data_IF_783467932658
#
_entry.id   IF_783467932658
#
_cell.length_a   1.000
_cell.length_b   1.000
_cell.length_c   1.000
_cell.angle_alpha   90.00
_cell.angle_beta   90.00
_cell.angle_gamma   90.00
#
_symmetry.space_group_name_H-M   'P 1'
#
loop_
_entity.id
_entity.type
_entity.pdbx_description
1 polymer ?
#
# COMPACT_ATOMS: atom_id res chain seq x y z
N UNK A 1 -9.22 -113.95 -94.57
CA UNK A 1 -9.96 -112.66 -94.29
C UNK A 1 -9.89 -111.84 -95.39
N UNK A 2 -10.58 -110.80 -95.81
CA UNK A 2 -11.05 -110.17 -96.49
C UNK A 2 -10.44 -108.56 -95.84
N UNK A 3 -9.39 -108.15 -96.77
CA UNK A 3 -8.69 -106.83 -96.22
C UNK A 3 -9.85 -105.92 -96.62
N UNK A 4 -9.86 -105.20 -95.38
CA UNK A 4 -10.88 -103.75 -95.38
C UNK A 4 -9.96 -103.09 -95.84
N UNK A 5 -10.37 -102.16 -96.68
CA UNK A 5 -9.49 -100.92 -96.73
C UNK A 5 -10.46 -99.47 -96.37
N UNK A 6 -9.92 -98.84 -95.47
CA UNK A 6 -10.38 -97.82 -94.91
C UNK A 6 -9.86 -96.66 -95.59
N UNK A 7 -10.47 -95.31 -95.81
CA UNK A 7 -10.15 -94.02 -95.78
C UNK A 7 -9.39 -93.49 -94.59
N UNK A 8 -8.62 -92.50 -95.06
CA UNK A 8 -7.83 -91.79 -94.27
C UNK A 8 -8.78 -90.95 -93.05
N UNK A 9 -10.00 -90.34 -93.86
CA UNK A 9 -11.46 -89.79 -93.72
C UNK A 9 -12.15 -91.11 -92.42
N UNK A 10 -11.93 -91.72 -92.17
CA UNK A 10 -12.52 -93.25 -91.66
C UNK A 10 -11.85 -93.34 -90.19
N UNK A 11 -10.84 -92.85 -90.32
CA UNK A 11 -10.06 -92.78 -88.93
C UNK A 11 -10.35 -92.42 -87.92
N UNK A 12 -10.41 -92.66 -86.30
CA UNK A 12 -10.69 -91.62 -85.25
C UNK A 12 -9.64 -90.65 -85.16
N UNK A 13 -9.57 -89.46 -85.02
CA UNK A 13 -8.43 -88.77 -84.70
C UNK A 13 -7.80 -89.44 -83.51
N UNK A 14 -6.25 -89.12 -82.98
CA UNK A 14 -5.76 -89.71 -81.73
C UNK A 14 -5.77 -88.70 -80.89
N UNK A 15 -6.39 -89.10 -79.26
CA UNK A 15 -6.37 -88.36 -78.38
C UNK A 15 -5.29 -87.60 -77.81
N UNK A 16 -3.79 -88.60 -78.04
CA UNK A 16 -2.53 -87.82 -77.29
C UNK A 16 -1.43 -88.07 -78.77
N UNK A 17 -0.49 -87.71 -78.35
CA UNK A 17 0.88 -87.48 -79.22
C UNK A 17 2.23 -89.03 -78.61
N UNK A 18 1.41 -89.68 -77.62
CA UNK A 18 2.80 -90.33 -77.20
C UNK A 18 2.81 -91.81 -77.94
N UNK A 19 4.25 -92.24 -78.58
CA UNK A 19 4.29 -93.06 -80.04
C UNK A 19 4.08 -92.87 -80.95
N UNK A 20 3.42 -91.60 -81.24
CA UNK A 20 3.20 -91.34 -83.06
C UNK A 20 4.54 -90.52 -83.11
N UNK A 21 4.54 -90.91 -84.44
CA UNK A 21 5.86 -90.55 -85.62
C UNK A 21 5.74 -89.63 -86.81
N UNK A 22 6.06 -88.45 -86.48
CA UNK A 22 6.11 -87.86 -88.11
C UNK A 22 7.06 -88.49 -88.93
N UNK A 23 7.46 -88.30 -90.36
CA UNK A 23 8.56 -88.44 -91.23
C UNK A 23 9.16 -86.94 -92.04
N UNK A 24 10.48 -87.04 -91.01
CA UNK A 24 10.89 -85.93 -91.39
C UNK A 24 12.38 -85.96 -92.61
N UNK A 25 13.00 -85.25 -92.69
CA UNK A 25 14.36 -85.77 -93.76
C UNK A 25 15.29 -84.62 -93.02
N UNK A 26 16.87 -85.54 -92.95
CA UNK A 26 17.76 -85.29 -92.55
C UNK A 26 19.37 -85.76 -93.37
N UNK A 27 19.85 -84.39 -93.77
CA UNK A 27 21.05 -84.93 -94.27
C UNK A 27 22.29 -85.40 -93.58
N UNK A 28 22.57 -86.64 -93.99
CA UNK A 28 23.58 -87.76 -93.01
C UNK A 28 24.45 -88.11 -94.46
N UNK A 29 25.89 -87.51 -94.20
CA UNK A 29 26.72 -87.63 -94.83
C UNK A 29 26.90 -87.49 -96.12
N UNK A 30 26.01 -86.03 -96.43
CA UNK A 30 25.47 -85.53 -97.78
C UNK A 30 24.17 -86.32 -98.53
N UNK A 31 23.92 -86.62 -97.85
CA UNK A 31 22.58 -87.77 -98.63
C UNK A 31 21.36 -87.40 -97.78
N UNK A 32 20.26 -87.13 -98.09
CA UNK A 32 19.30 -86.65 -97.33
C UNK A 32 18.23 -88.31 -97.15
N UNK A 33 18.17 -88.77 -96.18
CA UNK A 33 17.57 -89.37 -95.29
C UNK A 33 16.45 -89.71 -94.41
N UNK A 34 15.45 -90.02 -95.01
CA UNK A 34 14.26 -90.01 -94.21
C UNK A 34 14.47 -90.36 -92.58
N UNK A 35 13.83 -89.60 -91.87
CA UNK A 35 14.03 -89.91 -89.96
C UNK A 35 12.87 -89.72 -89.50
N UNK A 36 12.73 -90.60 -88.06
CA UNK A 36 11.54 -90.65 -87.21
C UNK A 36 11.65 -89.46 -86.58
N UNK A 37 10.62 -88.50 -86.26
CA UNK A 37 10.18 -87.27 -85.71
C UNK A 37 9.08 -87.88 -84.42
N UNK A 38 9.81 -87.72 -83.27
CA UNK A 38 8.45 -88.21 -82.06
C UNK A 38 7.90 -86.56 -81.75
N UNK A 39 6.63 -86.75 -82.24
CA UNK A 39 5.59 -86.05 -81.72
C UNK A 39 5.32 -85.89 -80.27
N UNK A 40 5.78 -86.57 -79.32
CA UNK A 40 5.52 -86.30 -78.03
C UNK A 40 6.32 -85.89 -76.99
N UNK A 41 8.13 -85.41 -78.42
CA UNK A 41 9.08 -84.45 -77.86
C UNK A 41 8.84 -83.19 -77.94
N UNK A 42 7.86 -82.81 -79.36
CA UNK A 42 7.24 -81.44 -79.35
C UNK A 42 6.23 -81.05 -78.89
N UNK A 43 5.48 -81.89 -78.00
CA UNK A 43 4.46 -81.62 -77.44
C UNK A 43 4.88 -81.39 -75.79
N UNK A 44 5.90 -82.23 -75.61
CA UNK A 44 6.94 -81.86 -74.21
C UNK A 44 7.62 -80.34 -74.29
N UNK A 45 8.25 -80.31 -75.48
CA UNK A 45 9.33 -78.92 -75.85
C UNK A 45 8.11 -77.77 -75.62
N UNK A 46 6.87 -78.22 -76.07
CA UNK A 46 5.79 -76.94 -75.80
C UNK A 46 5.09 -76.48 -74.65
N UNK A 47 4.52 -77.24 -74.18
CA UNK A 47 4.37 -77.63 -72.69
C UNK A 47 5.37 -76.79 -71.54
N UNK A 48 6.54 -77.49 -72.34
CA UNK A 48 7.88 -76.90 -70.91
C UNK A 48 8.04 -75.41 -71.83
N UNK A 49 7.90 -74.87 -72.69
CA UNK A 49 7.76 -73.41 -73.39
C UNK A 49 6.21 -72.14 -72.74
N UNK A 50 5.02 -73.17 -72.44
CA UNK A 50 3.99 -72.72 -72.32
C UNK A 50 4.44 -72.50 -70.30
N UNK A 51 4.70 -73.18 -69.80
CA UNK A 51 4.93 -73.09 -68.29
C UNK A 51 6.13 -72.30 -68.36
N UNK A 52 7.19 -72.12 -68.83
CA UNK A 52 8.09 -71.07 -69.01
C UNK A 52 7.45 -69.51 -68.96
N UNK A 53 6.44 -69.37 -70.04
CA UNK A 53 5.82 -68.39 -70.52
C UNK A 53 5.36 -68.06 -68.72
N UNK A 54 3.99 -69.10 -68.40
CA UNK A 54 3.36 -68.86 -67.47
C UNK A 54 3.68 -68.60 -65.77
N UNK A 55 5.19 -69.22 -65.71
CA UNK A 55 5.95 -68.71 -64.56
C UNK A 55 6.41 -67.36 -64.54
N UNK A 56 6.63 -66.68 -66.16
CA UNK A 56 7.35 -65.53 -66.11
C UNK A 56 6.27 -64.38 -65.93
N UNK A 57 5.18 -64.41 -66.70
CA UNK A 57 3.68 -63.89 -66.12
C UNK A 57 4.03 -63.65 -64.81
N UNK A 58 3.83 -64.82 -64.28
CA UNK A 58 3.59 -64.53 -62.55
C UNK A 58 4.57 -64.14 -61.34
N UNK A 59 5.48 -64.15 -62.00
CA UNK A 59 6.86 -63.48 -61.16
C UNK A 59 6.64 -61.96 -62.34
N UNK A 60 6.29 -61.61 -63.70
CA UNK A 60 6.00 -60.24 -63.84
C UNK A 60 4.83 -59.17 -62.77
N UNK A 61 3.79 -60.24 -62.71
CA UNK A 61 2.61 -59.65 -61.91
C UNK A 61 3.24 -59.63 -60.08
N UNK A 62 3.92 -60.55 -59.75
CA UNK A 62 4.30 -60.51 -58.79
C UNK A 62 5.40 -59.04 -58.28
N UNK A 63 6.45 -58.75 -58.99
CA UNK A 63 6.98 -57.29 -59.03
C UNK A 63 6.13 -56.50 -59.88
N UNK A 64 5.57 -56.18 -60.44
CA UNK A 64 4.67 -55.08 -60.38
C UNK A 64 3.76 -54.80 -58.95
N UNK A 65 3.21 -55.62 -58.42
CA UNK A 65 2.39 -55.31 -57.15
C UNK A 65 3.39 -55.19 -56.21
N UNK A 66 5.07 -55.86 -56.18
CA UNK A 66 5.63 -55.32 -55.16
C UNK A 66 6.14 -53.53 -55.49
N UNK A 67 6.39 -53.46 -56.60
CA UNK A 67 6.80 -51.82 -57.33
C UNK A 67 5.47 -50.92 -56.32
N UNK A 68 4.09 -51.58 -56.96
CA UNK A 68 2.90 -50.57 -56.65
C UNK A 68 3.01 -50.28 -54.73
N UNK A 69 3.37 -51.62 -54.24
CA UNK A 69 3.53 -51.56 -52.60
C UNK A 69 4.63 -51.00 -52.20
N UNK A 70 5.53 -50.58 -52.84
CA UNK A 70 7.03 -49.75 -52.45
C UNK A 70 6.38 -48.17 -52.98
N UNK A 71 5.84 -48.00 -53.62
CA UNK A 71 5.43 -46.70 -54.13
C UNK A 71 4.33 -45.92 -53.15
N UNK A 72 3.19 -47.04 -52.55
CA UNK A 72 2.68 -46.99 -51.56
C UNK A 72 2.80 -45.92 -50.31
N UNK A 73 4.45 -47.00 -49.98
CA UNK A 73 4.75 -46.85 -48.71
C UNK A 73 5.81 -45.45 -49.01
N UNK A 74 6.36 -44.87 -50.05
CA UNK A 74 7.12 -44.11 -50.04
C UNK A 74 5.97 -42.92 -50.08
N UNK A 75 5.08 -42.59 -50.40
CA UNK A 75 3.98 -41.86 -50.30
C UNK A 75 3.65 -41.26 -49.02
N UNK A 76 3.44 -42.48 -48.16
CA UNK A 76 2.91 -42.93 -46.69
C UNK A 76 4.01 -42.08 -46.12
N UNK A 77 5.23 -42.37 -46.13
CA UNK A 77 6.62 -41.33 -45.89
C UNK A 77 6.83 -40.65 -45.65
N UNK A 78 6.26 -39.97 -46.85
CA UNK A 78 6.30 -38.27 -47.32
C UNK A 78 5.45 -37.86 -46.82
N UNK A 79 3.66 -37.86 -46.46
CA UNK A 79 3.06 -37.73 -45.63
C UNK A 79 3.29 -37.61 -43.70
N UNK A 80 3.81 -38.65 -43.57
CA UNK A 80 4.38 -38.79 -42.58
C UNK A 80 5.33 -37.49 -42.19
N UNK A 81 6.43 -37.46 -43.04
CA UNK A 81 7.38 -36.44 -42.99
C UNK A 81 6.85 -35.01 -42.76
N UNK A 82 5.67 -34.83 -43.77
CA UNK A 82 4.91 -33.45 -43.76
C UNK A 82 4.06 -33.43 -42.19
N UNK A 83 3.70 -33.81 -42.16
CA UNK A 83 2.92 -34.13 -40.48
C UNK A 83 3.85 -33.93 -39.32
N UNK A 84 5.21 -34.39 -39.63
CA UNK A 84 6.17 -34.15 -39.04
C UNK A 84 6.82 -32.79 -38.17
N UNK A 85 7.03 -32.25 -39.63
CA UNK A 85 7.61 -30.71 -40.24
C UNK A 85 6.45 -29.65 -39.48
N UNK A 86 4.99 -29.97 -40.30
CA UNK A 86 3.72 -29.00 -39.25
C UNK A 86 4.11 -28.98 -38.02
N UNK A 87 4.14 -30.64 -37.08
CA UNK A 87 3.78 -30.51 -35.88
C UNK A 87 5.31 -29.31 -35.12
N UNK A 88 6.53 -29.81 -36.06
CA UNK A 88 7.60 -28.81 -35.05
C UNK A 88 7.41 -27.58 -35.60
N UNK A 89 7.03 -26.81 -36.57
CA UNK A 89 6.94 -25.28 -36.30
C UNK A 89 5.93 -25.15 -35.35
N UNK A 90 4.17 -26.20 -35.15
CA UNK A 90 3.64 -25.56 -34.03
C UNK A 90 4.35 -24.95 -32.60
N UNK A 91 5.34 -26.44 -33.14
CA UNK A 91 5.78 -26.50 -31.27
C UNK A 91 7.02 -25.11 -31.14
N UNK A 92 7.34 -24.88 -32.33
CA UNK A 92 8.46 -23.50 -32.38
C UNK A 92 7.32 -22.17 -32.02
N UNK A 93 6.10 -22.18 -32.94
CA UNK A 93 5.20 -20.94 -32.39
C UNK A 93 4.85 -21.36 -30.89
N UNK A 94 4.27 -22.19 -30.58
CA UNK A 94 4.08 -22.10 -28.75
C UNK A 94 5.15 -22.14 -28.25
N UNK A 95 6.52 -22.04 -28.12
CA UNK A 95 7.60 -21.96 -27.58
C UNK A 95 8.11 -20.21 -27.65
N UNK A 96 7.60 -19.43 -29.19
CA UNK A 96 8.07 -18.45 -29.04
C UNK A 96 6.56 -17.27 -28.18
N UNK A 97 5.43 -17.94 -28.29
CA UNK A 97 4.21 -17.24 -27.52
C UNK A 97 4.58 -17.43 -25.90
N UNK A 98 5.38 -18.56 -25.65
CA UNK A 98 5.43 -18.79 -23.92
C UNK A 98 6.76 -17.83 -24.09
N UNK A 99 7.49 -17.51 -24.63
CA UNK A 99 8.70 -16.65 -24.09
C UNK A 99 7.91 -15.31 -24.28
N UNK A 100 7.43 -14.68 -25.03
CA UNK A 100 6.32 -13.55 -24.82
C UNK A 100 5.77 -13.41 -23.76
N UNK A 101 5.01 -14.39 -23.38
CA UNK A 101 4.03 -14.08 -22.01
C UNK A 101 4.87 -14.29 -20.88
N UNK A 102 6.13 -15.23 -20.63
CA UNK A 102 7.08 -14.79 -19.72
C UNK A 102 7.54 -13.45 -19.65
N UNK A 103 8.02 -13.16 -20.83
CA UNK A 103 8.63 -11.55 -20.93
C UNK A 103 7.48 -10.74 -20.55
N UNK A 104 6.35 -10.23 -20.84
CA UNK A 104 5.24 -9.85 -19.98
C UNK A 104 4.92 -10.36 -18.81
N UNK A 105 4.68 -11.06 -18.29
CA UNK A 105 4.97 -11.01 -17.18
C UNK A 105 5.85 -10.95 -15.89
N UNK A 106 7.23 -10.70 -16.36
CA UNK A 106 8.29 -10.08 -15.73
C UNK A 106 7.84 -8.61 -15.49
N UNK A 107 7.69 -7.78 -16.96
CA UNK A 107 7.56 -6.85 -17.40
C UNK A 107 6.37 -5.98 -15.79
N UNK A 108 5.39 -6.67 -16.20
CA UNK A 108 4.09 -6.63 -14.97
C UNK A 108 4.73 -6.58 -13.79
N UNK A 109 5.45 -8.02 -13.17
CA UNK A 109 6.31 -8.07 -12.00
C UNK A 109 7.16 -6.84 -11.44
N UNK A 110 7.96 -5.78 -12.48
CA UNK A 110 8.66 -5.15 -12.43
C UNK A 110 7.92 -3.29 -12.23
N UNK A 111 6.86 -3.74 -13.09
CA UNK A 111 5.61 -2.38 -12.70
C UNK A 111 5.24 -2.63 -10.91
N UNK A 112 4.61 -3.53 -10.35
CA UNK A 112 4.35 -3.77 -9.45
C UNK A 112 5.14 -3.58 -8.25
N UNK A 113 6.85 -3.99 -8.55
CA UNK A 113 7.59 -4.11 -7.44
C UNK A 113 7.82 -2.11 -7.13
N UNK A 114 8.00 -1.39 -8.64
CA UNK A 114 7.66 0.42 -8.57
C UNK A 114 6.75 0.65 -7.92
N UNK A 115 5.51 0.60 -8.23
CA UNK A 115 4.24 0.85 -7.39
C UNK A 115 4.52 0.85 -6.17
N UNK A 116 4.97 -0.76 -5.54
CA UNK A 116 4.94 -0.67 -4.04
C UNK A 116 6.47 -0.17 -3.43
N UNK A 117 7.01 0.07 -4.21
CA UNK A 117 8.26 1.23 -3.65
C UNK A 117 8.05 2.72 -3.55
N UNK A 118 7.24 3.51 -4.50
CA UNK A 118 6.36 4.51 -4.64
C UNK A 118 5.66 4.62 -3.33
N UNK A 119 4.38 3.50 -3.01
CA UNK A 119 3.75 3.61 -1.93
C UNK A 119 4.19 3.83 -0.45
N UNK A 120 5.40 2.59 -0.47
CA UNK A 120 6.53 2.85 0.64
C UNK A 120 6.77 4.20 1.21
N UNK A 121 8.01 4.91 -0.18
CA UNK A 121 7.78 6.19 0.06
C UNK A 121 6.99 7.47 0.46
N UNK A 122 5.95 7.25 -0.14
CA UNK A 122 4.96 8.24 0.00
C UNK A 122 4.25 7.60 2.24
N UNK A 123 4.26 6.05 2.15
CA UNK A 123 3.63 6.31 3.91
C UNK A 123 4.64 6.74 4.57
N UNK A 124 6.15 6.94 4.14
CA UNK A 124 7.27 7.28 4.93
C UNK A 124 7.05 9.05 5.22
N UNK A 125 6.85 9.47 3.90
CA UNK A 125 6.65 10.80 3.49
C UNK A 125 5.47 11.45 4.59
N UNK A 126 4.21 10.28 4.76
CA UNK A 126 2.84 10.97 5.84
C UNK A 126 3.80 10.29 6.93
N UNK A 127 4.54 9.72 7.04
CA UNK A 127 4.96 9.86 9.35
C UNK A 127 5.92 10.69 9.28
N UNK A 128 6.59 11.16 8.78
CA UNK A 128 7.20 12.48 8.71
C UNK A 128 6.69 13.46 8.58
N UNK A 129 5.11 13.76 8.21
CA UNK A 129 3.93 14.63 8.14
C UNK A 129 3.19 14.81 9.39
N UNK A 130 3.17 13.81 10.16
CA UNK A 130 1.96 13.34 10.93
C UNK A 130 2.88 13.94 12.54
N UNK A 131 4.35 13.46 12.36
CA UNK A 131 5.52 13.63 13.39
C UNK A 131 5.32 15.16 13.57
N UNK A 132 5.61 16.24 12.28
CA UNK A 132 5.91 17.49 12.47
C UNK A 132 4.83 18.55 12.89
N UNK A 133 3.38 17.80 12.61
CA UNK A 133 2.16 17.84 13.17
C UNK A 133 1.75 17.48 14.34
N UNK A 134 2.23 16.44 14.96
CA UNK A 134 2.34 16.69 16.58
C UNK A 134 3.02 17.41 17.21
N UNK A 135 4.24 17.67 16.70
CA UNK A 135 5.06 18.84 17.14
C UNK A 135 4.34 20.06 17.35
N UNK A 136 3.40 20.73 15.95
CA UNK A 136 3.40 22.02 16.08
C UNK A 136 1.60 21.92 16.67
N UNK A 137 1.26 20.99 16.55
CA UNK A 137 -0.02 20.88 17.93
C UNK A 137 0.41 20.94 19.28
N UNK A 138 1.21 20.10 19.68
CA UNK A 138 1.97 20.30 20.88
C UNK A 138 2.50 22.14 21.46
N UNK A 139 3.18 22.64 20.52
CA UNK A 139 4.03 23.95 20.65
C UNK A 139 2.74 24.92 20.50
N UNK A 140 1.45 24.45 19.64
CA UNK A 140 1.03 25.80 19.92
C UNK A 140 -0.07 25.50 21.15
N UNK A 141 -0.29 24.02 21.56
CA UNK A 141 -1.26 23.88 23.06
C UNK A 141 -0.46 24.96 24.24
N UNK A 142 1.23 24.55 23.94
CA UNK A 142 1.63 25.39 24.87
C UNK A 142 1.66 26.51 25.01
N UNK A 143 1.67 27.17 24.11
CA UNK A 143 1.76 28.18 23.36
C UNK A 143 0.25 29.21 24.38
N UNK A 144 -0.69 28.62 24.48
CA UNK A 144 -2.28 28.56 24.42
C UNK A 144 -2.07 28.92 25.74
N UNK A 145 -1.38 27.89 26.57
CA UNK A 145 -0.86 27.61 27.90
C UNK A 145 -0.37 28.85 28.98
N UNK A 146 0.27 29.28 27.96
CA UNK A 146 1.35 30.27 29.00
C UNK A 146 0.52 31.78 28.11
N UNK A 147 -0.02 31.82 27.33
CA UNK A 147 -0.92 32.87 27.21
C UNK A 147 -2.18 33.50 28.17
N UNK A 148 -2.87 32.02 28.61
CA UNK A 148 -4.00 31.97 29.26
C UNK A 148 -3.41 32.17 31.21
N UNK A 149 -2.20 31.82 31.07
CA UNK A 149 -1.45 32.20 32.70
C UNK A 149 -1.44 33.80 32.55
N UNK A 150 -0.16 34.37 31.44
CA UNK A 150 -0.30 35.58 31.90
C UNK A 150 -1.84 36.69 31.34
N UNK A 151 -2.73 35.98 30.55
CA UNK A 151 -3.63 36.75 31.22
C UNK A 151 -4.67 36.70 32.60
N UNK A 152 -4.20 35.27 33.21
CA UNK A 152 -4.78 35.33 34.77
C UNK A 152 -3.84 36.31 35.78
N UNK A 153 -2.20 36.28 35.59
CA UNK A 153 -1.70 37.07 36.21
C UNK A 153 -2.06 38.52 35.65
N UNK A 154 -2.12 39.20 34.69
CA UNK A 154 -2.87 40.49 34.67
C UNK A 154 -3.84 40.97 35.06
N UNK A 155 -5.03 39.63 34.60
CA UNK A 155 -6.36 40.67 35.06
C UNK A 155 -5.57 40.53 37.05
N UNK A 156 -5.26 39.40 37.48
CA UNK A 156 -4.67 39.75 39.42
C UNK A 156 -4.26 41.06 39.28
N UNK A 157 -3.32 41.22 38.63
CA UNK A 157 -2.59 42.54 38.74
C UNK A 157 -3.62 43.99 38.30
N UNK A 158 -4.43 44.07 37.72
CA UNK A 158 -5.36 44.81 37.31
C UNK A 158 -6.10 44.98 38.38
N UNK A 159 -7.17 43.87 39.02
CA UNK A 159 -7.64 43.77 40.48
C UNK A 159 -6.98 44.69 41.46
N UNK A 160 -6.07 44.04 41.63
CA UNK A 160 -4.64 44.72 43.06
C UNK A 160 -4.66 46.62 42.43
N UNK A 161 -4.75 46.67 41.35
CA UNK A 161 -4.43 48.47 40.82
C UNK A 161 -5.59 48.70 41.35
N UNK A 162 -6.90 48.25 40.29
CA UNK A 162 -8.52 48.91 40.88
C UNK A 162 -8.46 49.12 42.39
N UNK A 163 -7.78 48.23 43.46
CA UNK A 163 -8.38 48.19 45.00
C UNK A 163 -7.43 49.58 45.02
N UNK A 164 -6.17 49.12 45.06
CA UNK A 164 -5.80 50.64 45.69
C UNK A 164 -5.82 51.58 44.94
N UNK A 165 -6.55 51.96 43.59
CA UNK A 165 -6.79 53.26 43.10
C UNK A 165 -8.24 53.46 43.69
N UNK A 166 -9.00 52.52 44.08
CA UNK A 166 -10.26 52.78 45.15
C UNK A 166 -10.22 53.31 46.56
N UNK A 167 -9.02 52.60 46.88
CA UNK A 167 -8.20 53.07 48.50
C UNK A 167 -8.04 54.33 48.38
N UNK A 168 -7.27 54.73 47.66
CA UNK A 168 -6.50 56.12 47.53
C UNK A 168 -7.39 57.18 46.94
N UNK A 169 -8.56 56.88 45.74
CA UNK A 169 -9.71 57.93 45.78
C UNK A 169 -10.32 57.96 47.04
N UNK A 170 -10.73 56.85 48.08
CA UNK A 170 -11.63 57.10 49.25
C UNK A 170 -10.92 57.50 50.36
N UNK A 171 -9.68 58.09 50.70
CA UNK A 171 -8.71 58.62 51.55
C UNK A 171 -8.74 59.74 50.97
N UNK A 172 -8.40 60.55 49.49
CA UNK A 172 -8.49 61.28 48.79
C UNK A 172 -9.62 62.35 49.07
N UNK A 173 -11.12 61.86 48.79
CA UNK A 173 -12.14 62.09 49.09
C UNK A 173 -12.31 62.24 51.11
N UNK A 174 -11.61 61.73 51.52
CA UNK A 174 -12.62 62.11 53.22
C UNK A 174 -10.85 62.49 53.85
N UNK A 175 -9.92 63.61 53.43
CA UNK A 175 -9.42 63.70 54.35
C UNK A 175 -9.13 63.73 55.51
N UNK A 176 -7.96 63.87 56.36
CA UNK A 176 -8.27 64.27 58.17
C UNK A 176 -8.51 65.48 58.26
N UNK A 177 -9.56 65.35 59.35
CA UNK A 177 -9.68 66.47 60.02
C UNK A 177 -9.92 67.04 61.52
N UNK A 178 -9.63 68.11 61.72
CA UNK A 178 -10.04 68.77 63.43
C UNK A 178 -11.74 68.06 63.40
N UNK A 179 -11.31 67.54 64.79
CA UNK A 179 -13.02 67.47 65.26
C UNK A 179 -13.14 68.80 66.67
N UNK A 180 -14.95 68.76 66.66
CA UNK A 180 -15.24 69.61 67.99
C UNK A 180 -14.30 69.74 69.31
N UNK A 181 -13.74 68.21 69.72
CA UNK A 181 -12.94 68.28 70.27
C UNK A 181 -11.43 68.32 70.84
N UNK A 182 -11.27 69.27 68.95
CA UNK A 182 -9.69 69.44 69.20
C UNK A 182 -8.68 68.20 68.50
N UNK A 183 -9.30 67.08 68.82
CA UNK A 183 -8.24 65.79 68.41
C UNK A 183 -8.21 66.14 66.72
N UNK A 184 -7.20 65.09 66.24
CA UNK A 184 -7.28 65.22 64.54
C UNK A 184 -8.53 63.48 64.55
N UNK A 185 -9.05 63.56 63.48
CA UNK A 185 -9.86 62.76 63.23
C UNK A 185 -9.92 62.19 62.01
N UNK A 186 -9.42 60.85 61.68
CA UNK A 186 -8.75 60.24 60.80
C UNK A 186 -10.01 59.16 60.12
N UNK A 187 -10.24 59.32 58.29
CA UNK A 187 -11.05 58.16 57.62
C UNK A 187 -10.87 56.81 58.06
N UNK A 188 -11.88 55.87 58.88
CA UNK A 188 -12.05 54.62 58.90
C UNK A 188 -12.40 53.79 57.48
N UNK A 189 -11.25 53.30 56.75
CA UNK A 189 -11.89 53.10 55.09
C UNK A 189 -13.23 51.56 55.51
N UNK A 190 -13.05 50.78 56.73
CA UNK A 190 -13.88 49.78 57.35
C UNK A 190 -15.31 50.21 57.58
N UNK A 191 -15.46 50.88 58.05
CA UNK A 191 -16.15 51.85 58.79
C UNK A 191 -17.35 52.75 58.43
N UNK A 192 -16.54 53.07 57.35
CA UNK A 192 -17.32 53.99 56.43
C UNK A 192 -17.44 55.33 57.35
N UNK A 193 -16.69 55.77 58.24
CA UNK A 193 -16.62 56.80 59.38
C UNK A 193 -15.51 57.55 59.80
N UNK A 194 -15.52 58.91 60.14
CA UNK A 194 -14.10 59.32 60.55
C UNK A 194 -14.53 58.84 62.68
N UNK A 195 -12.69 58.13 62.78
CA UNK A 195 -12.59 58.17 63.88
C UNK A 195 -11.85 59.04 64.45
N UNK A 196 -12.11 59.26 65.81
CA UNK A 196 -11.09 60.45 66.50
C UNK A 196 -9.75 59.46 66.47
N UNK A 197 -8.58 59.43 66.85
CA UNK A 197 -7.46 59.62 66.65
C UNK A 197 -7.01 60.04 68.22
N UNK A 198 -7.27 60.34 68.98
CA UNK A 198 -6.72 60.84 70.08
C UNK A 198 -5.88 61.78 70.31
N UNK A 199 -5.24 62.32 68.84
CA UNK A 199 -3.92 62.93 69.11
C UNK A 199 -4.61 64.41 68.76
N UNK A 200 -4.09 65.30 69.51
CA UNK A 200 -4.52 66.63 69.57
C UNK A 200 -3.71 67.34 68.49
N UNK A 201 -4.94 68.18 67.80
CA UNK A 201 -4.74 69.17 66.35
C UNK A 201 -4.11 69.74 66.08
N UNK A 202 -4.02 70.43 67.21
CA UNK A 202 -2.91 72.02 67.34
C UNK A 202 -1.82 71.50 67.91
N UNK A 203 -1.06 71.49 67.18
CA UNK A 203 0.45 71.44 67.83
C UNK A 203 1.24 72.83 68.60
N UNK A 204 0.25 73.58 69.20
CA UNK A 204 0.90 74.91 70.35
C UNK A 204 0.87 74.06 71.53
N UNK A 205 1.74 74.84 71.99
CA UNK A 205 2.38 74.90 73.19
C UNK A 205 1.05 75.37 74.13
N UNK A 206 0.74 74.98 75.43
CA UNK A 206 -0.72 75.49 76.34
C UNK A 206 -0.07 76.56 76.68
N UNK A 207 -0.79 77.85 76.78
CA UNK A 207 -0.70 78.90 77.63
C UNK A 207 -1.68 78.72 78.69
N UNK A 208 -1.42 78.58 80.08
CA UNK A 208 -2.26 78.20 80.97
C UNK A 208 -1.50 79.73 81.57
N UNK A 209 -3.06 80.41 82.28
CA UNK A 209 -2.93 82.08 83.00
C UNK A 209 -3.32 81.37 84.27
N UNK A 210 -2.98 81.25 85.42
CA UNK A 210 -3.54 81.08 86.81
C UNK A 210 -3.72 82.27 87.66
N UNK A 211 -4.81 82.44 88.17
CA UNK A 211 -5.10 83.57 89.08
C UNK A 211 -5.28 82.51 90.43
N UNK A 212 -5.81 83.56 91.12
CA UNK A 212 -6.60 83.32 92.82
C UNK A 212 -7.29 84.14 92.82
N UNK A 213 -8.69 83.32 93.39
CA UNK A 213 -9.83 84.06 93.60
C UNK A 213 -9.39 84.87 95.09
N UNK A 214 -9.29 86.12 95.02
CA UNK A 214 -9.18 86.63 96.22
C UNK A 214 -10.43 86.52 97.67
N UNK A 215 -11.49 86.03 97.41
CA UNK A 215 -12.43 85.81 98.16
C UNK A 215 -12.44 83.98 98.88
N UNK A 216 -12.53 83.08 97.73
CA UNK A 216 -12.38 82.06 98.00
C UNK A 216 -10.65 81.48 98.36
N UNK A 217 -9.57 81.98 97.63
CA UNK A 217 -8.51 81.44 98.22
C UNK A 217 -8.18 80.38 97.16
N UNK A 218 -9.23 80.39 96.19
CA UNK A 218 -8.81 78.97 94.68
C UNK A 218 -8.46 79.24 93.41
N UNK A 219 -7.55 78.04 93.33
CA UNK A 219 -6.16 78.23 92.31
C UNK A 219 -7.22 78.67 90.91
N UNK A 220 -7.39 79.45 89.89
CA UNK A 220 -8.04 79.51 88.62
C UNK A 220 -7.28 79.04 87.49
N UNK A 221 -6.96 78.25 87.28
CA UNK A 221 -6.36 78.07 85.96
C UNK A 221 -7.28 78.18 84.43
N UNK A 222 -6.83 79.46 83.70
CA UNK A 222 -7.68 79.74 83.05
C UNK A 222 -6.16 79.20 81.37
N UNK A 223 -7.38 78.79 80.74
CA UNK A 223 -6.80 77.88 79.66
C UNK A 223 -7.79 77.86 78.40
N UNK A 224 -7.23 77.31 76.81
CA UNK A 224 -8.03 77.61 76.08
C UNK A 224 -9.41 76.95 75.72
N UNK A 225 -10.88 77.62 75.23
CA UNK A 225 -11.82 77.13 75.51
C UNK A 225 -12.03 75.15 75.05
N UNK A 226 -11.28 75.10 74.15
CA UNK A 226 -11.43 73.29 73.39
C UNK A 226 -10.52 72.19 73.79
N UNK A 227 -10.04 72.55 75.40
CA UNK A 227 -9.63 71.55 76.46
C UNK A 227 -10.74 71.22 77.02
N UNK A 228 -11.05 69.80 77.03
CA UNK A 228 -11.67 69.15 77.98
C UNK A 228 -11.27 69.48 79.75
N UNK A 229 -11.73 70.12 80.70
CA UNK A 229 -11.55 70.42 81.83
C UNK A 229 -11.18 69.26 82.99
N UNK A 230 -11.47 67.89 82.20
CA UNK A 230 -11.36 66.38 82.68
C UNK A 230 -10.00 66.22 82.17
N UNK A 231 -9.19 66.62 81.36
CA UNK A 231 -7.45 65.96 80.68
C UNK A 231 -6.80 67.18 81.96
N UNK A 232 -7.02 67.81 82.80
CA UNK A 232 -6.24 68.51 83.85
C UNK A 232 -6.86 67.93 85.35
N UNK A 233 -5.35 67.36 86.53
CA UNK A 233 -5.66 66.76 87.19
C UNK A 233 -4.83 67.43 88.37
N UNK A 234 -5.26 67.24 89.62
CA UNK A 234 -4.46 67.28 90.54
C UNK A 234 -3.44 66.19 91.22
N UNK A 235 -2.53 65.60 90.97
CA UNK A 235 -2.05 64.44 92.00
C UNK A 235 -2.06 64.26 93.31
N UNK A 236 -2.00 63.88 94.09
CA UNK A 236 -1.53 63.21 95.23
C UNK A 236 -0.77 64.22 96.08
N UNK A 237 0.42 64.79 95.56
CA UNK A 237 1.63 65.53 95.94
C UNK A 237 1.50 67.55 95.47
N UNK A 238 -0.10 67.32 95.05
CA UNK A 238 -0.28 68.74 94.57
C UNK A 238 -0.22 69.42 93.19
N UNK A 239 0.53 68.69 92.56
CA UNK A 239 0.63 69.50 91.20
C UNK A 239 -0.19 69.15 90.27
N UNK A 240 -0.49 69.93 89.53
CA UNK A 240 -1.40 69.88 88.17
C UNK A 240 -0.63 69.35 87.42
N UNK A 241 -1.30 67.94 87.12
CA UNK A 241 -1.29 67.05 85.44
C UNK A 241 -1.97 67.39 84.47
N UNK A 242 -1.45 67.27 83.19
CA UNK A 242 -1.85 67.61 81.85
C UNK A 242 -2.18 66.40 81.26
N UNK A 243 -3.04 65.41 81.71
CA UNK A 243 -3.64 63.91 80.53
C UNK A 243 -3.94 64.17 79.69
N UNK A 244 -3.22 63.82 78.78
CA UNK A 244 -4.16 64.25 77.33
C UNK A 244 -4.57 62.56 77.34
N UNK A 245 -6.00 63.10 76.84
CA UNK A 245 -6.87 61.44 76.11
C UNK A 245 -6.70 61.25 74.63
#
# INVERSE_FOLDING_TARGET
MAIKKKKISELTLSDNLKGLYTIGVKLINGVQTSVKVSLEYIQTAYENAVKATNSANEAAKSANNAASSANTATSNANKATEAAKTATNNANEATQQAKTATSNANLATQKANTAATNADNARKGLEEIKSATESATANANKAATNANEKAQKAETAANSANTQANRAKEQADNPPKMGENGNWWKWDETQKKYVDTGILAKGGILYPTFTIDPDTMELIMYYQDDIAADMFDIDNEGFLIFNPK
#
